data_IF_146033458934
#
_entry.id   IF_146033458934
#
_cell.length_a   1.000
_cell.length_b   1.000
_cell.length_c   1.000
_cell.angle_alpha   90.00
_cell.angle_beta   90.00
_cell.angle_gamma   90.00
#
_symmetry.space_group_name_H-M   'P 1'
#
loop_
_entity.id
_entity.type
_entity.pdbx_description
1 polymer ?
#
# COMPACT_ATOMS: atom_id res chain seq x y z
N UNK A 1 -2.86 6.97 4.95
CA UNK A 1 -2.27 7.72 3.43
C UNK A 1 -1.45 9.08 4.17
N UNK A 2 -0.07 8.97 3.62
CA UNK A 2 0.77 9.82 4.43
C UNK A 2 0.66 10.82 3.35
N UNK A 3 1.04 11.92 3.47
CA UNK A 3 0.94 13.13 1.78
C UNK A 3 1.62 14.16 2.36
N UNK A 4 2.63 14.48 1.46
CA UNK A 4 3.46 15.31 1.65
C UNK A 4 3.71 15.97 0.30
N UNK A 5 3.81 17.42 0.40
CA UNK A 5 3.39 19.15 -0.47
C UNK A 5 1.88 19.37 -0.31
N UNK A 6 1.30 18.90 0.68
CA UNK A 6 0.35 19.50 0.46
C UNK A 6 0.31 21.13 1.02
N UNK A 7 1.41 22.10 1.47
CA UNK A 7 1.08 22.91 1.84
C UNK A 7 1.76 24.03 0.62
N UNK A 8 2.08 23.41 -0.47
CA UNK A 8 2.45 23.70 -2.32
C UNK A 8 1.41 23.95 -2.31
N UNK A 9 0.25 22.91 -2.27
CA UNK A 9 -0.90 22.66 -3.33
C UNK A 9 -1.87 23.68 -2.33
N UNK A 10 -1.91 24.27 -0.96
CA UNK A 10 -3.26 25.12 -0.55
C UNK A 10 -2.39 26.38 -0.69
N UNK A 11 -0.74 26.26 -1.47
CA UNK A 11 -1.00 27.97 -2.01
C UNK A 11 -1.51 27.87 -3.08
N UNK A 12 -1.49 27.00 -3.66
CA UNK A 12 -1.70 27.04 -5.40
C UNK A 12 -3.48 27.02 -5.28
N UNK A 13 -3.69 26.67 -4.14
CA UNK A 13 -5.41 26.68 -4.03
C UNK A 13 -5.74 27.94 -3.60
N UNK A 14 -4.66 28.39 -2.89
CA UNK A 14 -5.51 29.85 -2.71
C UNK A 14 -5.76 30.88 -3.58
N UNK A 15 -4.39 31.12 -4.91
CA UNK A 15 -4.21 31.38 -5.97
C UNK A 15 -5.05 31.00 -6.72
N UNK A 16 -5.43 29.89 -7.26
CA UNK A 16 -6.34 29.14 -8.11
C UNK A 16 -7.99 29.16 -7.80
N UNK A 17 -8.21 28.99 -6.63
CA UNK A 17 -9.58 28.78 -6.11
C UNK A 17 -10.17 27.03 -6.85
N UNK A 18 -11.29 26.93 -7.29
CA UNK A 18 -11.62 26.17 -8.51
C UNK A 18 -10.96 25.82 -9.18
N UNK A 19 -10.32 26.77 -10.03
CA UNK A 19 -9.70 26.60 -11.32
C UNK A 19 -7.86 25.36 -10.77
N UNK A 20 -7.89 25.18 -9.77
CA UNK A 20 -6.57 24.32 -9.29
C UNK A 20 -6.52 23.28 -10.47
N UNK A 21 -5.83 22.90 -11.14
CA UNK A 21 -5.05 21.80 -11.78
C UNK A 21 -5.25 20.57 -11.17
N UNK A 22 -5.06 19.29 -11.87
CA UNK A 22 -4.77 18.05 -11.72
C UNK A 22 -3.55 17.64 -11.64
N UNK A 23 -2.83 18.80 -12.45
CA UNK A 23 -1.37 18.81 -12.07
C UNK A 23 -0.62 18.65 -10.96
N UNK A 24 -1.50 19.59 -10.30
CA UNK A 24 -0.60 20.47 -8.68
C UNK A 24 -1.48 18.74 -7.67
N UNK A 25 -2.19 18.16 -8.00
CA UNK A 25 -2.70 16.99 -6.85
C UNK A 25 -1.44 15.99 -7.28
N UNK A 26 -1.23 15.78 -8.58
CA UNK A 26 -0.42 14.79 -9.21
C UNK A 26 0.90 15.03 -9.09
N UNK A 27 1.22 16.00 -8.43
CA UNK A 27 2.76 16.04 -7.80
C UNK A 27 2.94 15.74 -6.35
N UNK A 28 1.77 15.71 -5.71
CA UNK A 28 1.94 15.43 -4.38
C UNK A 28 2.27 14.05 -3.99
N UNK A 29 3.34 13.95 -2.97
CA UNK A 29 3.40 12.56 -2.34
C UNK A 29 3.14 11.35 -1.88
N UNK A 30 3.11 10.20 -1.99
CA UNK A 30 2.33 9.82 -0.85
C UNK A 30 3.24 8.40 -0.57
N UNK A 31 3.27 8.24 0.95
CA UNK A 31 3.96 7.35 1.23
C UNK A 31 3.81 5.96 1.37
N UNK A 32 4.31 5.20 1.26
CA UNK A 32 3.98 3.59 0.28
C UNK A 32 4.75 2.40 1.28
N UNK A 33 4.29 1.30 1.41
CA UNK A 33 4.97 0.30 2.39
C UNK A 33 4.70 -0.92 0.86
N UNK A 34 6.37 -1.75 0.85
CA UNK A 34 6.01 -2.70 0.17
C UNK A 34 6.73 -4.02 0.80
N UNK A 35 6.12 -5.10 0.24
CA UNK A 35 6.11 -6.71 1.08
C UNK A 35 6.02 -7.01 -0.16
N UNK A 36 7.11 -8.43 0.16
CA UNK A 36 7.48 -9.42 -0.80
C UNK A 36 6.08 -10.68 -0.56
N UNK A 37 5.55 -10.82 -1.67
CA UNK A 37 4.96 -12.41 -2.08
C UNK A 37 5.03 -13.52 -1.83
N UNK A 38 4.58 -14.48 -1.69
CA UNK A 38 5.06 -15.89 -1.59
C UNK A 38 5.89 -16.30 -2.86
N UNK A 39 6.16 -15.53 -4.06
CA UNK A 39 6.87 -15.44 -4.96
C UNK A 39 7.71 -14.44 -5.10
N UNK A 40 7.73 -14.13 -4.22
CA UNK A 40 9.10 -12.86 -3.94
C UNK A 40 8.51 -11.61 -4.90
N UNK A 41 7.64 -11.36 -5.48
CA UNK A 41 7.31 -9.91 -5.76
C UNK A 41 7.11 -8.78 -5.05
N UNK A 42 6.89 -7.55 -5.47
CA UNK A 42 6.55 -6.62 -4.50
C UNK A 42 5.54 -6.21 -4.66
N UNK A 43 4.72 -6.13 -3.62
CA UNK A 43 3.40 -5.35 -3.06
C UNK A 43 3.26 -4.46 -2.34
N UNK A 44 3.18 -3.24 -3.29
CA UNK A 44 2.56 -1.85 -2.80
C UNK A 44 1.38 -1.64 -2.09
N UNK A 45 1.37 -1.52 -0.95
CA UNK A 45 0.03 -0.82 -0.16
C UNK A 45 0.16 0.64 0.61
N UNK A 46 -0.70 0.89 1.58
CA UNK A 46 -0.98 2.05 2.22
C UNK A 46 -0.20 1.65 3.73
N UNK A 47 0.02 2.23 4.18
CA UNK A 47 0.65 1.30 6.09
C UNK A 47 -0.58 1.34 6.81
N UNK A 48 -1.06 0.29 7.60
CA UNK A 48 -1.69 0.11 8.08
C UNK A 48 -1.82 -1.54 9.29
N UNK A 49 -2.30 -1.43 10.22
CA UNK A 49 -2.55 -2.33 11.30
C UNK A 49 -3.41 -3.03 11.77
N UNK A 50 -3.27 -3.24 13.12
CA UNK A 50 -4.47 -3.65 14.06
C UNK A 50 -4.72 -2.98 15.16
N UNK A 51 -5.82 -2.40 15.59
CA UNK A 51 -6.44 -1.35 16.53
C UNK A 51 -6.04 -2.80 17.97
N UNK A 52 -5.07 -1.78 18.97
CA UNK A 52 -4.10 -2.52 20.09
C UNK A 52 -4.96 -1.19 21.36
N UNK A 53 -5.66 -2.23 22.25
CA UNK A 53 -6.61 -1.69 23.37
C UNK A 53 -7.42 -0.95 23.63
N UNK A 54 -7.52 0.54 23.53
CA UNK A 54 -8.50 1.28 23.64
C UNK A 54 -8.22 2.51 22.20
N UNK A 55 -7.44 2.22 21.25
CA UNK A 55 -7.12 2.87 20.45
C UNK A 55 -8.24 3.18 19.43
N UNK A 56 -8.66 4.77 19.24
CA UNK A 56 -9.45 5.24 17.95
C UNK A 56 -8.51 5.08 16.64
N UNK A 57 -9.59 4.47 15.52
CA UNK A 57 -8.78 3.93 14.16
C UNK A 57 -7.63 5.29 13.54
N UNK A 58 -8.42 6.28 14.22
CA UNK A 58 -7.35 7.03 13.66
C UNK A 58 -5.84 7.72 14.16
N UNK A 59 -5.78 7.36 15.75
CA UNK A 59 -4.83 6.50 16.46
C UNK A 59 -4.27 5.48 16.40
N UNK A 60 -4.77 4.63 15.86
CA UNK A 60 -3.82 3.33 15.17
C UNK A 60 -3.12 3.58 14.27
N UNK A 61 -4.43 4.30 13.08
CA UNK A 61 -3.48 4.79 11.93
C UNK A 61 -2.12 5.44 12.22
N UNK A 62 -2.13 6.58 12.66
CA UNK A 62 -0.57 7.44 12.80
C UNK A 62 0.34 7.00 13.84
N UNK A 63 -0.28 5.72 14.68
CA UNK A 63 0.91 4.77 15.18
C UNK A 63 1.73 3.72 14.26
N UNK A 64 0.94 3.31 13.43
CA UNK A 64 0.98 2.18 12.20
C UNK A 64 2.07 2.82 11.34
N UNK A 65 1.54 4.22 10.83
CA UNK A 65 2.64 4.53 9.93
C UNK A 65 3.59 5.20 10.64
N UNK A 66 3.85 5.91 11.74
CA UNK A 66 5.26 6.03 12.46
C UNK A 66 6.31 4.80 12.29
N UNK A 67 5.27 3.23 12.45
CA UNK A 67 6.17 1.78 12.99
C UNK A 67 6.41 1.15 11.59
N UNK A 68 5.61 1.02 10.40
CA UNK A 68 6.04 1.13 9.22
C UNK A 68 6.93 1.58 7.99
N UNK A 69 6.51 2.99 8.46
CA UNK A 69 7.25 3.76 7.76
C UNK A 69 8.44 4.91 8.12
N UNK A 70 8.47 4.85 9.33
CA UNK A 70 9.37 6.38 10.10
C UNK A 70 8.88 7.78 10.62
N UNK A 71 7.67 7.52 9.41
CA UNK A 71 7.05 8.80 9.84
C UNK A 71 6.10 9.53 10.49
N UNK A 72 6.18 10.96 10.90
CA UNK A 72 5.08 11.43 11.83
C UNK A 72 4.04 12.53 11.15
N UNK A 73 3.37 12.23 11.53
CA UNK A 73 2.15 13.83 10.84
C UNK A 73 0.69 13.70 11.53
N UNK A 74 0.10 14.66 11.23
CA UNK A 74 -1.20 14.99 11.52
C UNK A 74 -2.71 14.78 10.70
N UNK A 75 -3.67 13.95 11.45
CA UNK A 75 -4.86 13.73 10.94
C UNK A 75 -5.78 14.40 10.32
N UNK A 76 -5.90 14.61 8.92
CA UNK A 76 -6.88 15.45 8.64
C UNK A 76 -8.20 15.01 8.00
N UNK A 77 -8.09 13.40 7.88
CA UNK A 77 -9.60 13.50 7.50
C UNK A 77 -9.96 11.39 7.37
N UNK A 78 -10.89 11.27 7.34
CA UNK A 78 -11.20 10.02 7.12
C UNK A 78 -11.36 9.61 5.32
N UNK A 79 -10.29 8.90 4.97
CA UNK A 79 -10.28 8.62 3.51
C UNK A 79 -11.52 7.10 3.15
N UNK A 80 -11.86 6.69 3.96
CA UNK A 80 -12.36 5.53 3.04
C UNK A 80 -12.07 4.38 4.40
N UNK A 81 -12.96 3.17 4.03
CA UNK A 81 -12.94 2.01 4.60
C UNK A 81 -13.02 0.62 3.76
N UNK A 82 -12.03 -0.17 3.79
CA UNK A 82 -12.27 -1.74 3.08
C UNK A 82 -12.26 -2.79 3.58
N UNK A 83 -14.00 -3.81 3.23
CA UNK A 83 -14.10 -4.54 3.97
C UNK A 83 -13.82 -5.53 2.87
N UNK A 84 -13.12 -6.98 3.36
CA UNK A 84 -12.34 -7.78 2.29
C UNK A 84 -12.54 -9.01 3.22
N UNK A 85 -12.16 -10.47 2.63
CA UNK A 85 -11.94 -11.37 3.27
C UNK A 85 -10.78 -11.78 2.23
N UNK A 86 -9.99 -12.59 3.33
CA UNK A 86 -8.77 -13.38 3.07
C UNK A 86 -8.88 -14.86 3.29
N UNK A 87 -7.78 -15.62 2.95
CA UNK A 87 -7.34 -17.31 3.47
C UNK A 87 -6.19 -16.71 4.34
N UNK A 88 -6.24 -17.51 5.66
CA UNK A 88 -4.91 -17.52 5.95
C UNK A 88 -4.74 -19.00 6.87
N UNK A 89 -4.08 -19.87 6.81
CA UNK A 89 -4.34 -20.97 7.47
C UNK A 89 -5.29 -21.63 7.46
N UNK A 90 -5.86 -21.57 6.13
CA UNK A 90 -7.21 -22.62 5.82
C UNK A 90 -8.11 -22.33 6.06
N UNK A 91 -8.30 -20.94 7.13
CA UNK A 91 -9.36 -20.53 7.91
C UNK A 91 -9.51 -18.81 6.78
N UNK A 92 -10.88 -18.71 6.87
CA UNK A 92 -11.64 -17.47 6.18
C UNK A 92 -11.34 -16.40 6.93
N UNK A 93 -10.88 -15.16 7.06
CA UNK A 93 -11.10 -13.95 7.87
C UNK A 93 -11.96 -13.39 6.98
N UNK A 94 -12.39 -12.46 7.84
CA UNK A 94 -13.18 -10.72 7.37
C UNK A 94 -12.07 -9.51 7.88
N UNK A 95 -11.78 -9.31 7.31
CA UNK A 95 -11.22 -7.70 7.86
C UNK A 95 -11.74 -6.09 7.29
N UNK A 96 -12.02 -5.23 8.07
CA UNK A 96 -12.43 -4.23 7.79
C UNK A 96 -10.73 -3.18 8.15
N UNK A 97 -10.61 -2.69 7.04
CA UNK A 97 -9.88 -0.81 7.01
C UNK A 97 -10.17 -0.21 6.89
N UNK A 98 -9.97 0.90 8.02
CA UNK A 98 -10.19 2.33 8.13
C UNK A 98 -8.81 3.18 7.36
N UNK A 99 -9.01 3.48 6.52
CA UNK A 99 -8.38 4.65 6.18
C UNK A 99 -8.44 6.20 6.17
N UNK A 100 -7.26 7.18 6.47
CA UNK A 100 -7.18 8.01 6.78
C UNK A 100 -6.36 8.75 6.31
N UNK A 101 -6.74 10.20 5.48
CA UNK A 101 -5.16 11.45 4.94
C UNK A 101 -4.41 11.78 6.22
N UNK A 102 -3.16 11.60 6.35
CA UNK A 102 -2.36 12.29 7.07
C UNK A 102 -1.37 13.15 6.56
N UNK A 103 -1.10 14.51 6.64
CA UNK A 103 -0.09 15.11 6.16
C UNK A 103 0.58 14.96 6.88
N UNK A 104 2.14 15.03 6.04
CA UNK A 104 3.58 14.32 6.94
C UNK A 104 3.73 15.92 7.74
N UNK A 105 4.37 15.45 8.63
CA UNK A 105 4.79 16.94 9.75
C UNK A 105 6.45 16.69 9.69
N UNK A 106 6.93 15.47 10.46
CA UNK A 106 8.45 15.40 9.92
C UNK A 106 8.59 13.62 10.21
N UNK A 107 10.27 12.80 10.50
CA UNK A 107 10.46 12.01 10.25
C UNK A 107 11.21 11.62 8.97
N UNK A 108 12.00 10.49 8.68
CA UNK A 108 12.85 9.69 7.65
C UNK A 108 11.85 8.99 7.06
N UNK A 109 11.89 7.88 6.15
CA UNK A 109 11.83 6.68 6.06
C UNK A 109 12.50 5.60 6.07
N UNK A 110 11.84 4.93 7.15
CA UNK A 110 12.27 3.66 7.89
C UNK A 110 11.57 2.36 7.27
N UNK A 111 12.61 1.42 7.10
CA UNK A 111 12.06 0.14 6.74
C UNK A 111 12.40 -1.26 7.65
N UNK A 112 12.84 -0.53 9.30
CA UNK A 112 12.98 -1.68 10.22
C UNK A 112 11.80 -2.19 10.62
N UNK A 113 10.72 -2.40 10.30
CA UNK A 113 9.57 -3.11 10.81
C UNK A 113 10.02 -4.30 9.97
N UNK A 114 10.46 -5.51 10.66
CA UNK A 114 10.73 -6.98 9.93
C UNK A 114 9.57 -7.47 8.73
N UNK A 115 8.18 -7.01 8.72
CA UNK A 115 7.05 -7.21 7.68
C UNK A 115 7.26 -6.20 6.74
N UNK A 116 7.93 -5.40 6.63
CA UNK A 116 7.97 -4.12 4.98
C UNK A 116 9.57 -4.50 4.71
N UNK A 117 9.82 -4.40 3.49
CA UNK A 117 10.59 -4.83 2.87
C UNK A 117 11.36 -2.95 2.65
N UNK A 118 10.70 -2.66 1.75
CA UNK A 118 10.71 -1.00 1.39
C UNK A 118 9.54 -0.17 1.95
N UNK A 119 10.14 0.96 1.70
CA UNK A 119 8.88 2.15 2.41
C UNK A 119 9.16 2.94 0.78
N UNK A 120 8.76 3.76 0.04
CA UNK A 120 9.04 4.79 -0.97
C UNK A 120 7.73 6.11 -0.81
N UNK A 121 8.59 6.99 -0.79
CA UNK A 121 7.38 8.26 -1.45
C UNK A 121 7.39 8.08 -2.97
N UNK A 122 5.86 7.90 -3.21
CA UNK A 122 5.41 7.53 -4.61
C UNK A 122 4.55 9.01 -4.75
N UNK A 123 4.81 9.48 -6.33
CA UNK A 123 3.72 10.42 -6.83
C UNK A 123 2.40 10.09 -6.95
N UNK A 124 1.58 11.22 -6.38
CA UNK A 124 0.08 11.03 -6.43
C UNK A 124 -0.59 10.26 -7.61
N UNK A 125 0.05 11.07 -8.78
CA UNK A 125 0.05 10.23 -10.25
C UNK A 125 -0.05 8.78 -10.40
N UNK A 126 1.21 8.47 -9.35
CA UNK A 126 1.18 6.78 -9.81
C UNK A 126 1.11 5.92 -9.47
N UNK A 127 0.13 6.24 -8.16
CA UNK A 127 -0.34 5.37 -7.37
C UNK A 127 -1.43 4.43 -7.85
N UNK A 128 -2.18 4.25 -8.75
CA UNK A 128 -2.88 3.65 -9.34
C UNK A 128 -2.61 2.73 -10.57
N UNK A 129 -1.47 2.90 -10.69
CA UNK A 129 -0.18 2.05 -11.53
C UNK A 129 0.77 0.73 -10.00
N UNK A 130 1.32 1.92 -9.07
CA UNK A 130 1.93 1.49 -7.88
C UNK A 130 1.29 0.40 -6.94
N UNK A 131 -0.17 0.85 -6.33
CA UNK A 131 -1.30 -0.38 -5.47
C UNK A 131 -1.32 -1.82 -6.01
N UNK A 132 -1.02 -2.35 -4.88
CA UNK A 132 -1.49 -3.62 -5.56
C UNK A 132 -2.60 -4.26 -5.76
N UNK A 133 -3.80 -3.49 -4.44
CA UNK A 133 -4.87 -3.70 -4.61
C UNK A 133 -5.88 -2.51 -5.13
N UNK A 134 -6.98 -3.41 -5.49
CA UNK A 134 -8.37 -2.64 -6.98
C UNK A 134 -8.66 -1.51 -5.80
N UNK A 135 -9.13 -2.06 -4.45
CA UNK A 135 -9.90 -1.39 -3.78
C UNK A 135 -8.89 0.22 -2.95
N UNK A 136 -7.81 -0.42 -2.78
CA UNK A 136 -7.01 0.86 -2.33
C UNK A 136 -6.42 1.72 -3.31
N UNK A 137 -6.67 1.19 -4.96
CA UNK A 137 -6.53 2.18 -5.98
C UNK A 137 -7.69 3.04 -5.91
N UNK A 138 -9.27 2.44 -5.55
CA UNK A 138 -10.51 3.52 -5.50
C UNK A 138 -10.17 4.58 -5.03
N UNK A 139 -9.59 4.35 -3.27
CA UNK A 139 -9.35 5.39 -2.66
C UNK A 139 -8.91 6.32 -3.49
N UNK A 140 -8.38 6.21 -3.82
CA UNK A 140 -7.21 7.30 -5.18
C UNK A 140 -8.26 8.44 -5.43
N UNK A 141 -9.61 8.17 -5.63
CA UNK A 141 -10.54 8.99 -6.83
C UNK A 141 -10.78 9.95 -5.54
N UNK A 142 -11.60 9.22 -3.74
CA UNK A 142 -11.60 10.22 -3.39
C UNK A 142 -10.81 11.16 -2.64
N UNK A 143 -9.53 10.73 -2.45
CA UNK A 143 -8.44 11.07 -2.15
C UNK A 143 -8.27 12.38 -3.09
N UNK A 144 -8.12 12.10 -4.56
CA UNK A 144 -8.09 13.12 -5.44
C UNK A 144 -9.02 14.38 -5.51
N UNK A 145 -10.55 14.23 -4.78
CA UNK A 145 -11.18 15.03 -4.38
C UNK A 145 -11.44 15.64 -3.35
N UNK A 146 -11.01 15.35 -1.87
CA UNK A 146 -10.70 15.61 -0.77
C UNK A 146 -9.39 16.94 -0.90
N UNK A 147 -8.07 16.39 -1.04
CA UNK A 147 -6.93 16.97 -1.13
C UNK A 147 -7.45 18.41 -1.24
N UNK A 148 -7.91 19.27 -2.54
CA UNK A 148 -7.72 20.41 -2.57
C UNK A 148 -8.52 21.20 -1.89
N UNK A 149 -9.50 20.61 -0.71
CA UNK A 149 -10.52 20.90 -0.04
C UNK A 149 -9.67 20.98 1.40
N UNK A 150 -8.84 20.12 1.82
CA UNK A 150 -8.29 19.89 3.11
C UNK A 150 -6.52 21.03 3.11
N UNK A 151 -6.13 21.04 1.61
CA UNK A 151 -5.52 22.20 1.99
C UNK A 151 -5.52 23.66 1.93
N UNK A 152 -6.77 23.70 1.41
CA UNK A 152 -7.20 25.10 1.54
C UNK A 152 -7.83 25.01 3.10
N UNK A 153 -8.52 24.17 3.60
CA UNK A 153 -8.85 24.39 5.01
C UNK A 153 -7.31 24.24 5.92
N UNK A 154 -6.46 23.78 5.75
CA UNK A 154 -4.90 23.71 6.62
C UNK A 154 -4.64 25.37 6.40
N UNK A 155 -4.40 25.89 5.49
CA UNK A 155 -3.87 27.25 4.98
C UNK A 155 -4.67 28.23 5.91
N UNK A 156 -6.41 27.90 6.02
CA UNK A 156 -6.77 28.66 6.83
C UNK A 156 -7.31 28.75 8.38
N UNK A 157 -6.33 27.54 8.83
CA UNK A 157 -6.22 26.91 10.63
C UNK A 157 -7.80 26.00 10.84
N UNK A 158 -8.17 25.97 9.93
CA UNK A 158 -9.20 24.83 9.74
C UNK A 158 -8.93 23.27 9.80
N UNK A 159 -8.68 22.74 10.46
CA UNK A 159 -8.73 21.11 10.07
C UNK A 159 -10.23 20.51 10.26
N UNK A 160 -10.75 20.16 9.14
CA UNK A 160 -12.19 19.97 9.06
C UNK A 160 -12.34 18.52 9.71
N UNK A 161 -13.36 18.53 10.70
CA UNK A 161 -13.89 17.45 11.50
C UNK A 161 -13.81 16.00 10.02
N UNK A 162 -13.32 15.01 10.53
CA UNK A 162 -13.35 13.92 10.08
C UNK A 162 -14.62 13.64 9.67
N UNK A 163 -15.25 13.40 7.83
CA UNK A 163 -16.25 12.93 7.50
C UNK A 163 -16.43 11.35 7.83
N UNK A 164 -17.50 10.65 8.00
CA UNK A 164 -17.46 9.49 7.99
C UNK A 164 -17.16 9.12 6.17
N UNK A 165 -16.48 7.81 6.69
CA UNK A 165 -16.03 7.43 5.29
C UNK A 165 -17.21 6.48 4.74
N UNK A 166 -17.07 6.51 3.39
CA UNK A 166 -17.93 5.80 2.56
C UNK A 166 -17.55 4.27 2.61
N UNK A 167 -17.86 3.44 2.91
CA UNK A 167 -17.20 2.15 2.89
C UNK A 167 -17.27 1.53 1.17
N UNK A 168 -15.84 1.49 0.95
CA UNK A 168 -15.65 0.71 -0.43
C UNK A 168 -15.91 -0.74 -0.63
N UNK A 169 -16.52 -1.58 -0.73
CA UNK A 169 -17.36 -3.03 -0.91
C UNK A 169 -16.51 -3.71 -1.70
N UNK A 170 -15.58 -4.78 -1.88
CA UNK A 170 -14.53 -4.95 -3.29
C UNK A 170 -15.59 -6.17 -4.06
N UNK A 171 -16.70 -6.10 -3.35
CA UNK A 171 -17.39 -6.94 -4.64
C UNK A 171 -18.55 -6.00 -4.94
N UNK A 172 -18.84 -4.91 -4.51
CA UNK A 172 -19.87 -3.88 -5.26
C UNK A 172 -19.00 -3.74 -6.60
N UNK A 173 -19.49 -4.50 -7.60
CA UNK A 173 -19.30 -4.02 -8.93
C UNK A 173 -19.46 -2.36 -9.26
N UNK A 174 -18.22 -1.56 -9.94
CA UNK A 174 -19.04 -0.34 -10.13
C UNK A 174 -20.28 0.21 -10.78
N UNK A 175 -21.15 0.25 -10.52
CA UNK A 175 -22.20 0.87 -11.35
C UNK A 175 -22.27 2.06 -11.98
N UNK A 176 -21.13 2.36 -12.88
CA UNK A 176 -21.49 3.30 -13.45
C UNK A 176 -21.27 2.91 -15.01
N UNK A 177 -22.42 2.37 -15.54
CA UNK A 177 -22.61 2.29 -16.93
C UNK A 177 -23.96 2.92 -17.16
N UNK A 178 -23.97 4.12 -17.65
CA UNK A 178 -25.49 4.93 -17.57
C UNK A 178 -26.35 3.78 -18.57
N UNK A 179 -27.42 2.95 -18.12
CA UNK A 179 -28.55 2.88 -18.95
C UNK A 179 -29.08 3.29 -19.93
N UNK A 180 -28.59 4.07 -21.12
CA UNK A 180 -29.43 4.74 -22.20
C UNK A 180 -30.93 4.49 -22.04
N UNK A 181 -31.77 4.89 -22.04
CA UNK A 181 -33.07 4.38 -22.06
C UNK A 181 -33.74 4.66 -23.59
N UNK A 182 -32.80 4.18 -24.77
CA UNK A 182 -33.78 4.52 -25.75
C UNK A 182 -33.43 3.07 -26.52
N UNK A 183 -34.86 1.80 -26.09
CA UNK A 183 -34.96 1.28 -27.57
C UNK A 183 -35.83 0.32 -26.71
N UNK A 184 -37.35 0.78 -26.34
CA UNK A 184 -38.28 0.28 -25.99
C UNK A 184 -39.32 0.65 -26.93
N UNK A 185 -39.51 0.22 -28.12
CA UNK A 185 -40.48 0.61 -29.62
C UNK A 185 -40.51 -0.73 -30.41
N UNK A 186 -41.90 -1.47 -30.39
CA UNK A 186 -42.52 -2.62 -30.81
C UNK A 186 -41.86 -3.71 -30.67
N UNK A 187 -42.88 -4.94 -30.36
CA UNK A 187 -44.04 -5.13 -30.91
C UNK A 187 -44.65 -5.92 -29.78
N UNK A 188 -46.19 -5.83 -29.95
CA UNK A 188 -46.90 -6.84 -29.78
C UNK A 188 -46.95 -7.96 -30.37
N UNK A 189 -47.55 -9.28 -29.51
CA UNK A 189 -48.25 -10.36 -30.54
C UNK A 189 -46.88 -11.73 -30.49
N UNK A 190 -47.84 -12.83 -30.33
CA UNK A 190 -49.04 -13.88 -30.25
C UNK A 190 -48.97 -14.94 -29.54
N UNK A 191 -50.14 -15.58 -29.50
CA UNK A 191 -50.31 -16.53 -28.35
C UNK A 191 -49.58 -17.66 -28.48
N UNK A 192 -50.13 -18.77 -27.79
CA UNK A 192 -49.19 -19.96 -27.27
C UNK A 192 -50.26 -21.38 -27.92
N UNK A 193 -49.70 -22.24 -28.36
CA UNK A 193 -50.05 -23.65 -28.60
C UNK A 193 -49.20 -25.09 -28.60
N UNK A 194 -48.81 -25.70 -27.25
CA UNK A 194 -49.16 -26.99 -27.50
C UNK A 194 -48.93 -28.10 -28.50
N UNK A 195 -48.16 -29.21 -27.96
CA UNK A 195 -48.30 -30.22 -28.88
C UNK A 195 -46.49 -30.74 -29.09
N UNK A 196 -46.62 -31.97 -28.14
CA UNK A 196 -46.45 -33.47 -28.92
C UNK A 196 -44.69 -33.66 -29.00
N UNK A 197 -44.36 -35.08 -28.21
CA UNK A 197 -44.14 -36.08 -29.04
C UNK A 197 -42.36 -36.47 -29.19
N UNK A 198 -42.12 -37.81 -28.67
CA UNK A 198 -41.63 -38.56 -28.53
C UNK A 198 -40.08 -38.56 -29.18
N UNK A 199 -39.13 -39.52 -28.80
CA UNK A 199 -38.52 -40.84 -28.81
C UNK A 199 -37.20 -40.72 -29.91
N UNK A 200 -36.09 -41.24 -29.13
CA UNK A 200 -35.44 -41.87 -29.76
C UNK A 200 -34.48 -41.93 -30.28
N UNK A 201 -32.81 -42.60 -30.09
CA UNK A 201 -31.67 -42.98 -31.16
C UNK A 201 -30.79 -42.16 -30.56
N UNK A 202 -29.89 -42.56 -29.56
CA UNK A 202 -28.96 -43.87 -30.26
C UNK A 202 -27.53 -43.07 -31.01
N UNK A 203 -26.21 -43.69 -30.46
CA UNK A 203 -25.06 -43.86 -30.80
C UNK A 203 -23.74 -43.25 -31.29
N UNK A 204 -22.56 -43.66 -30.96
CA UNK A 204 -21.53 -43.83 -31.08
C UNK A 204 -20.47 -42.72 -31.21
N UNK A 205 -19.58 -42.85 -29.96
CA UNK A 205 -18.36 -43.61 -29.33
C UNK A 205 -17.18 -43.90 -30.62
N UNK A 206 -15.87 -43.45 -29.77
CA UNK A 206 -14.90 -43.73 -30.80
C UNK A 206 -13.76 -42.23 -31.54
N UNK A 207 -12.80 -42.11 -31.57
CA UNK A 207 -11.64 -42.55 -31.20
C UNK A 207 -10.55 -41.51 -31.32
N UNK A 208 -9.44 -41.50 -30.42
CA UNK A 208 -7.80 -42.13 -30.95
C UNK A 208 -7.13 -41.51 -31.76
N UNK A 209 -6.39 -40.88 -31.38
CA UNK A 209 -4.76 -40.51 -32.28
C UNK A 209 -4.08 -39.71 -31.80
N UNK A 210 -2.66 -39.45 -31.08
CA UNK A 210 -1.65 -40.70 -31.97
C UNK A 210 -0.52 -39.61 -32.37
N UNK A 211 0.77 -39.07 -31.64
CA UNK A 211 1.90 -38.98 -32.21
C UNK A 211 3.08 -38.48 -31.67
N UNK A 212 3.70 -39.31 -31.24
CA UNK A 212 4.89 -39.09 -30.61
C UNK A 212 6.09 -38.73 -31.37
N UNK A 213 7.20 -37.66 -31.08
CA UNK A 213 8.31 -37.74 -31.86
C UNK A 213 9.54 -36.40 -31.50
N UNK A 214 10.28 -37.07 -30.96
CA UNK A 214 11.68 -36.57 -31.44
C UNK A 214 12.46 -35.81 -30.94
N UNK A 215 13.37 -35.99 -29.53
CA UNK A 215 14.85 -35.20 -29.20
C UNK A 215 15.75 -34.48 -30.73
N UNK A 216 15.93 -33.21 -30.82
CA UNK A 216 17.55 -33.60 -31.26
C UNK A 216 18.47 -32.13 -30.37
N UNK A 217 19.81 -33.09 -30.62
CA UNK A 217 20.79 -32.07 -29.78
C UNK A 217 21.55 -31.95 -31.10
N UNK A 218 22.11 -30.72 -30.51
CA UNK A 218 23.22 -29.66 -31.40
C UNK A 218 24.41 -29.41 -30.54
N UNK A 219 25.40 -30.19 -30.21
CA UNK A 219 26.40 -29.47 -29.87
C UNK A 219 27.16 -28.74 -31.44
N UNK A 220 28.10 -27.34 -31.35
CA UNK A 220 29.49 -27.52 -31.42
C UNK A 220 29.91 -26.14 -31.70
N UNK A 221 31.12 -25.77 -31.21
CA UNK A 221 31.80 -25.01 -31.30
C UNK A 221 31.84 -23.25 -31.89
N UNK A 222 32.89 -22.25 -31.14
CA UNK A 222 33.93 -22.35 -30.24
C UNK A 222 34.79 -21.50 -30.59
N UNK A 223 34.82 -20.47 -29.98
CA UNK A 223 36.28 -19.79 -30.00
C UNK A 223 36.00 -18.37 -28.44
N UNK A 224 37.46 -18.44 -28.24
CA UNK A 224 38.47 -18.39 -28.13
C UNK A 224 39.07 -16.61 -27.31
N UNK A 225 39.81 -16.62 -26.70
CA UNK A 225 40.62 -15.40 -25.74
C UNK A 225 40.43 -15.80 -24.50
N UNK A 226 41.08 -15.75 -23.38
CA UNK A 226 42.96 -15.89 -23.30
C UNK A 226 43.46 -14.57 -22.86
N UNK A 227 43.56 -14.50 -21.61
CA UNK A 227 44.64 -13.18 -20.83
C UNK A 227 44.48 -13.40 -19.54
N UNK A 228 44.67 -13.82 -18.86
CA UNK A 228 46.35 -14.14 -17.84
C UNK A 228 47.41 -13.10 -17.64
N UNK A 229 47.46 -13.21 -16.43
CA UNK A 229 48.53 -12.70 -15.60
C UNK A 229 48.29 -11.58 -15.05
N UNK A 230 48.48 -11.00 -13.50
CA UNK A 230 49.48 -11.66 -12.84
C UNK A 230 48.93 -11.34 -11.43
N UNK A 231 48.94 -11.82 -10.51
CA UNK A 231 49.59 -11.80 -9.09
C UNK A 231 50.73 -10.80 -9.10
N UNK A 232 50.45 -9.60 -7.71
CA UNK A 232 51.32 -9.56 -6.61
C UNK A 232 50.74 -9.17 -5.42
N UNK A 233 51.44 -9.56 -4.46
CA UNK A 233 51.54 -9.29 -2.93
C UNK A 233 52.47 -8.35 -2.53
N UNK A 234 52.25 -7.78 -1.48
CA UNK A 234 52.84 -7.28 -1.10
C UNK A 234 52.33 -6.06 0.41
N UNK A 235 52.38 -7.06 1.97
CA UNK A 235 53.67 -7.43 2.95
C UNK A 235 54.05 -5.93 2.99
N UNK A 236 53.91 -5.39 4.22
CA UNK A 236 54.68 -4.54 4.73
C UNK A 236 54.00 -3.56 6.04
N UNK A 237 54.22 -4.47 6.96
CA UNK A 237 54.83 -3.71 8.51
C UNK A 237 53.87 -3.24 9.40
N UNK A 238 53.34 -3.66 10.69
CA UNK A 238 54.12 -3.57 11.99
C UNK A 238 54.39 -2.16 13.24
N UNK A 239 53.65 -2.13 13.72
CA UNK A 239 54.47 -1.62 15.43
C UNK A 239 52.96 -1.33 15.93
N UNK A 240 52.93 -2.00 17.42
CA UNK A 240 53.27 -1.64 18.50
C UNK A 240 52.96 -0.25 18.86
N UNK A 241 52.82 0.21 20.00
CA UNK A 241 52.03 -0.62 21.36
C UNK A 241 51.90 0.47 22.52
N UNK A 242 51.92 0.25 23.73
CA UNK A 242 52.11 1.22 25.03
C UNK A 242 50.36 1.91 25.00
N UNK A 243 49.88 1.99 25.95
CA UNK A 243 49.73 1.39 28.07
C UNK A 243 49.72 2.94 28.31
N UNK A 244 48.90 3.21 28.81
CA UNK A 244 48.95 3.63 30.49
C UNK A 244 47.66 4.20 30.68
N UNK A 245 46.22 3.93 31.70
CA UNK A 245 46.84 4.06 33.40
C UNK A 245 46.83 4.90 33.71
N UNK A 246 45.41 5.45 34.82
CA UNK A 246 45.42 6.28 35.74
C UNK A 246 43.94 6.70 35.71
N UNK A 247 43.25 5.80 36.56
CA UNK A 247 42.74 5.63 37.91
C UNK A 247 42.70 6.27 38.73
N UNK A 248 41.32 6.01 39.50
CA UNK A 248 41.40 6.73 41.42
C UNK A 248 40.35 7.88 41.20
N UNK A 249 38.85 7.99 41.88
CA UNK A 249 38.18 7.40 42.83
C UNK A 249 37.28 8.40 42.92
N UNK A 250 36.64 8.14 44.20
CA UNK A 250 36.03 6.76 44.49
C UNK A 250 34.94 7.37 45.76
N UNK A 251 33.81 6.75 45.76
CA UNK A 251 32.96 6.46 47.14
C UNK A 251 32.35 7.91 47.51
N UNK A 252 31.07 7.69 48.32
CA UNK A 252 30.29 7.06 49.00
C UNK A 252 28.99 7.81 49.84
N UNK A 253 27.95 7.12 49.76
CA UNK A 253 27.14 7.64 51.12
C UNK A 253 25.21 7.04 50.49
N UNK A 254 25.48 6.08 51.55
CA UNK A 254 23.92 6.05 51.51
C UNK A 254 23.27 6.71 52.87
N UNK A 255 22.05 6.81 53.10
CA UNK A 255 20.90 7.30 53.49
C UNK A 255 19.85 6.85 53.33
N UNK A 256 19.22 6.26 54.84
CA UNK A 256 17.52 5.92 54.38
C UNK A 256 16.70 6.72 54.84
N UNK A 257 15.56 6.04 54.41
CA UNK A 257 13.80 6.83 54.43
C UNK A 257 13.32 7.58 55.71
N UNK A 258 12.70 7.28 56.45
CA UNK A 258 11.34 7.51 55.75
C UNK A 258 9.80 8.99 55.67
N UNK A 259 8.83 8.78 55.37
CA UNK A 259 7.46 9.33 55.85
C UNK A 259 7.46 10.96 55.73
N UNK A 260 5.84 11.56 55.48
CA UNK A 260 5.48 12.39 55.74
C UNK A 260 4.30 12.59 54.84
N UNK A 261 2.81 12.24 55.60
CA UNK A 261 1.18 12.41 55.53
C UNK A 261 0.72 13.69 55.42
N UNK A 262 -0.06 13.99 54.52
CA UNK A 262 -1.41 15.21 54.99
C UNK A 262 -0.87 16.32 54.20
N UNK A 263 -2.45 16.76 53.32
CA UNK A 263 -3.34 16.87 53.67
C UNK A 263 -4.21 16.41 52.59
#
# INVERSE_FOLDING_TARGET
>A
MVVRGLAELAEAYAEKGAGLDLASVDALEVALIGRLDRRGRMLWSMPKGHVEGSETYAQTARREVLEETGLNGTILAELGSIDYWFVADGKRIHKTVHHHIIRYDDGDLCDEDPEITEVAWVAFKLLPMRLAYTDERRLMDTARDLLPELAAAEVAGRNPEPRPADVVDPNRRSATREENPARSASASGNKPGQGGGNDHGAGSDRARGGGEGRKRSRRRRGRGGRGRGGQQAAHGQNQQGQRSRGSHGGRSGRGDNPRGSGQ
#
